data_IF_046276625342
#
_entry.id   IF_046276625342
#
_cell.length_a   1.000
_cell.length_b   1.000
_cell.length_c   1.000
_cell.angle_alpha   90.00
_cell.angle_beta   90.00
_cell.angle_gamma   90.00
#
_symmetry.space_group_name_H-M   'P 1'
#
loop_
_entity.id
_entity.type
_entity.pdbx_description
1 polymer ?
#
# COMPACT_ATOMS: atom_id res chain seq x y z
N UNK A 1 -14.30 24.78 24.28
CA UNK A 1 -13.64 24.47 23.85
C UNK A 1 -13.16 23.23 24.54
N UNK A 2 -13.50 22.25 24.31
CA UNK A 2 -13.20 20.70 24.13
C UNK A 2 -11.86 20.10 23.80
N UNK A 3 -11.48 19.46 25.11
CA UNK A 3 -9.26 18.96 25.67
C UNK A 3 -9.29 18.02 23.98
N UNK A 4 -8.26 17.99 23.37
CA UNK A 4 -8.40 17.34 22.24
C UNK A 4 -7.43 15.76 22.97
N UNK A 5 -7.37 15.67 23.84
CA UNK A 5 -6.83 14.41 24.40
C UNK A 5 -7.64 13.53 25.60
N UNK A 6 -8.70 14.13 25.41
CA UNK A 6 -9.99 13.34 25.70
C UNK A 6 -10.12 12.17 25.46
N UNK A 7 -10.31 10.87 25.38
CA UNK A 7 -10.45 9.89 25.29
C UNK A 7 -12.70 10.05 25.06
N UNK A 8 -12.49 9.24 23.73
CA UNK A 8 -13.85 9.17 23.47
C UNK A 8 -13.89 7.81 22.81
N UNK A 9 -15.59 7.58 22.68
CA UNK A 9 -15.97 6.06 21.87
C UNK A 9 -16.38 6.55 20.61
N UNK A 10 -15.92 5.75 19.43
CA UNK A 10 -16.05 6.21 17.99
C UNK A 10 -17.17 5.54 17.71
N UNK A 11 -17.49 6.00 16.24
CA UNK A 11 -19.10 4.92 15.96
C UNK A 11 -18.87 3.34 15.55
N UNK A 12 -17.79 3.01 16.02
CA UNK A 12 -17.66 1.90 15.97
C UNK A 12 -17.31 1.17 17.77
N UNK A 13 -17.31 1.90 18.80
CA UNK A 13 -17.54 1.52 19.93
C UNK A 13 -16.54 1.70 20.66
N UNK A 14 -15.45 1.75 19.82
CA UNK A 14 -13.85 1.47 20.60
C UNK A 14 -13.26 2.44 21.01
N UNK A 15 -12.59 2.85 21.95
CA UNK A 15 -11.62 4.20 22.92
C UNK A 15 -10.89 4.39 21.96
N UNK A 16 -11.14 6.05 21.47
CA UNK A 16 -9.77 6.17 20.86
C UNK A 16 -9.81 8.00 21.29
N UNK A 17 -8.81 8.06 20.82
CA UNK A 17 -8.17 9.33 21.35
C UNK A 17 -8.87 10.33 20.57
N UNK A 18 -9.58 11.47 20.96
CA UNK A 18 -10.30 12.18 19.54
C UNK A 18 -9.42 13.32 18.70
N UNK A 19 -8.40 13.70 19.31
CA UNK A 19 -7.25 14.06 18.26
C UNK A 19 -6.85 13.22 17.15
N UNK A 20 -6.93 11.56 17.40
CA UNK A 20 -6.50 10.66 16.02
C UNK A 20 -7.86 10.63 15.54
N UNK A 21 -9.07 10.69 15.74
CA UNK A 21 -10.13 10.79 15.14
C UNK A 21 -10.70 12.18 14.13
N UNK A 22 -9.98 13.27 14.83
CA UNK A 22 -10.19 14.28 13.39
C UNK A 22 -8.92 14.00 12.80
N UNK A 23 -7.90 14.17 13.07
CA UNK A 23 -6.35 13.39 11.79
C UNK A 23 -7.17 12.40 10.95
N UNK A 24 -7.63 11.43 11.59
CA UNK A 24 -8.02 10.53 10.74
C UNK A 24 -9.44 11.26 9.22
N UNK A 25 -10.35 11.72 9.64
CA UNK A 25 -11.45 12.73 9.03
C UNK A 25 -10.74 13.65 8.33
N UNK A 26 -9.46 14.41 8.37
CA UNK A 26 -8.64 15.58 7.70
C UNK A 26 -8.24 15.12 6.52
N UNK A 27 -7.36 13.69 6.78
CA UNK A 27 -6.77 13.01 5.58
C UNK A 27 -7.39 11.51 4.67
N UNK A 28 -9.05 11.38 5.25
CA UNK A 28 -9.67 10.55 4.32
C UNK A 28 -10.65 11.79 3.09
N UNK A 29 -10.19 11.67 2.10
CA UNK A 29 -11.09 12.30 0.82
C UNK A 29 -12.68 12.24 1.31
N UNK A 30 -13.21 13.19 1.53
CA UNK A 30 -14.77 12.96 1.29
C UNK A 30 -15.48 12.58 0.17
N UNK A 31 -16.74 12.05 0.87
CA UNK A 31 -16.90 10.41 -0.68
C UNK A 31 -17.75 11.64 -1.89
N UNK A 32 -17.57 13.10 -1.34
CA UNK A 32 -18.08 13.73 -2.60
C UNK A 32 -16.77 13.84 -3.72
N UNK A 33 -15.46 13.79 -3.27
CA UNK A 33 -14.51 13.95 -4.20
C UNK A 33 -14.00 12.52 -5.01
N UNK A 34 -14.71 11.61 -4.96
CA UNK A 34 -14.42 10.36 -5.55
C UNK A 34 -15.26 10.28 -7.16
N UNK A 35 -14.52 9.95 -8.03
CA UNK A 35 -15.08 10.17 -8.92
C UNK A 35 -15.73 8.80 -9.63
N UNK A 36 -17.17 8.85 -10.00
CA UNK A 36 -18.77 8.16 -10.08
C UNK A 36 -17.88 7.16 -11.22
N UNK A 37 -16.39 6.78 -11.71
CA UNK A 37 -16.12 5.70 -12.20
C UNK A 37 -15.27 4.91 -11.00
N UNK A 38 -14.77 5.49 -10.25
CA UNK A 38 -14.04 5.00 -8.67
C UNK A 38 -15.23 4.08 -8.45
N UNK A 39 -16.50 4.78 -8.27
CA UNK A 39 -16.98 4.03 -7.47
C UNK A 39 -18.02 3.02 -7.70
N UNK A 40 -18.20 3.02 -9.60
CA UNK A 40 -18.49 1.53 -10.22
C UNK A 40 -17.35 0.81 -10.02
N UNK A 41 -15.83 0.31 -10.49
CA UNK A 41 -14.96 -0.24 -10.78
C UNK A 41 -14.97 -0.89 -9.22
N UNK A 42 -14.63 -0.03 -8.31
CA UNK A 42 -13.73 -0.38 -7.01
C UNK A 42 -14.82 -0.15 -5.79
N UNK A 43 -15.92 0.19 -6.11
CA UNK A 43 -17.25 -0.27 -4.90
C UNK A 43 -17.54 -1.11 -4.15
N UNK A 44 -16.98 -2.53 -5.27
CA UNK A 44 -17.34 -3.78 -4.45
C UNK A 44 -15.97 -3.52 -3.23
N UNK A 45 -14.79 -3.11 -3.48
CA UNK A 45 -13.84 -3.58 -2.64
C UNK A 45 -13.60 -2.77 -1.40
N UNK A 46 -14.57 -1.53 -0.86
CA UNK A 46 -14.84 -1.35 0.16
C UNK A 46 -15.80 -2.09 1.08
N UNK A 47 -16.36 -3.05 0.56
CA UNK A 47 -17.45 -3.85 1.27
C UNK A 47 -16.76 -4.72 2.28
N UNK A 48 -17.29 -4.79 3.95
CA UNK A 48 -17.10 -5.30 4.38
C UNK A 48 -17.01 -7.04 4.31
N UNK A 49 -16.05 -8.02 4.66
CA UNK A 49 -15.97 -9.26 4.12
C UNK A 49 -15.60 -9.31 2.81
N UNK A 50 -15.42 -8.57 1.70
CA UNK A 50 -14.94 -9.06 0.19
C UNK A 50 -13.71 -9.17 0.48
N UNK A 51 -12.76 -9.64 1.70
CA UNK A 51 -11.25 -10.20 1.66
C UNK A 51 -11.83 -11.53 1.82
N UNK A 52 -12.66 -12.02 2.28
CA UNK A 52 -13.04 -13.29 2.68
C UNK A 52 -13.59 -13.94 1.41
N UNK A 53 -14.38 -13.10 0.83
CA UNK A 53 -14.93 -13.59 -0.54
C UNK A 53 -14.00 -13.96 -1.49
N UNK A 54 -13.04 -13.26 -1.90
CA UNK A 54 -11.67 -13.25 -2.51
C UNK A 54 -11.21 -14.64 -2.75
N UNK A 55 -10.79 -14.89 -1.04
CA UNK A 55 -10.17 -15.56 -0.73
C UNK A 55 -11.09 -17.03 -1.15
N UNK A 56 -12.09 -17.26 -0.60
CA UNK A 56 -12.93 -18.10 -0.62
C UNK A 56 -12.85 -18.45 -2.18
N UNK A 57 -13.18 -17.11 -2.85
CA UNK A 57 -12.94 -17.96 -4.50
C UNK A 57 -12.15 -18.17 -5.23
N UNK A 58 -10.36 -17.63 -4.51
CA UNK A 58 -8.85 -18.36 -4.99
C UNK A 58 -9.12 -19.47 -4.78
N UNK A 59 -9.40 -19.97 -3.20
CA UNK A 59 -9.27 -21.29 -2.62
C UNK A 59 -10.60 -22.42 -3.69
N UNK A 60 -11.28 -22.29 -3.94
CA UNK A 60 -12.40 -22.92 -4.51
C UNK A 60 -11.71 -23.16 -6.32
N UNK A 61 -11.02 -22.32 -6.98
CA UNK A 61 -11.04 -21.93 -8.43
C UNK A 61 -8.95 -23.47 -8.33
N UNK A 62 -8.49 -22.92 -7.09
CA UNK A 62 -7.11 -23.59 -6.62
C UNK A 62 -7.83 -25.07 -6.68
N UNK A 63 -8.55 -25.28 -5.62
CA UNK A 63 -9.29 -26.86 -6.05
C UNK A 63 -9.78 -27.60 -7.03
N UNK A 64 -10.18 -26.39 -8.07
CA UNK A 64 -10.96 -27.30 -9.26
C UNK A 64 -9.92 -27.85 -10.04
N UNK A 65 -8.78 -26.62 -10.32
CA UNK A 65 -7.57 -26.66 -11.22
C UNK A 65 -7.25 -28.33 -10.31
N UNK A 66 -6.74 -28.27 -8.79
CA UNK A 66 -6.42 -29.61 -8.91
C UNK A 66 -6.62 -30.87 -9.02
N UNK A 67 -8.61 -30.89 -8.84
CA UNK A 67 -9.10 -31.46 -9.43
C UNK A 67 -8.88 -32.29 -10.59
N UNK A 68 -8.97 -30.96 -11.73
CA UNK A 68 -9.12 -31.36 -12.98
C UNK A 68 -7.54 -32.19 -13.20
N UNK A 69 -6.25 -31.91 -12.98
CA UNK A 69 -5.73 -32.46 -12.92
C UNK A 69 -5.19 -33.43 -12.81
N UNK A 70 -6.47 -34.26 -11.42
CA UNK A 70 -6.39 -35.55 -11.02
C UNK A 70 -7.06 -36.32 -12.07
N UNK A 71 -8.16 -35.59 -12.76
CA UNK A 71 -8.75 -36.74 -13.41
C UNK A 71 -8.38 -36.62 -14.69
N UNK A 72 -7.11 -36.01 -15.17
CA UNK A 72 -5.93 -36.20 -16.74
C UNK A 72 -5.03 -36.37 -16.38
N UNK A 73 -5.17 -37.79 -16.05
CA UNK A 73 -3.46 -38.08 -16.09
C UNK A 73 -2.96 -38.13 -17.41
N UNK A 74 -1.25 -37.30 -17.23
CA UNK A 74 -0.55 -36.67 -18.28
C UNK A 74 0.69 -37.95 -18.13
N UNK A 75 0.94 -38.09 -19.34
CA UNK A 75 1.53 -39.12 -19.63
C UNK A 75 3.18 -38.65 -19.73
N UNK A 76 3.89 -38.03 -18.60
CA UNK A 76 5.34 -37.59 -18.24
C UNK A 76 6.02 -38.46 -19.19
N UNK A 77 7.30 -37.87 -19.44
CA UNK A 77 8.19 -38.82 -19.91
C UNK A 77 9.32 -39.10 -18.30
N UNK A 78 8.90 -37.93 -17.16
CA UNK A 78 9.64 -38.42 -16.11
C UNK A 78 8.70 -39.05 -15.16
N UNK A 79 9.09 -40.13 -14.82
CA UNK A 79 8.44 -40.97 -13.39
C UNK A 79 8.20 -39.81 -12.10
N UNK A 80 8.85 -39.02 -11.79
CA UNK A 80 8.54 -38.40 -11.26
C UNK A 80 7.36 -37.41 -11.05
N UNK A 81 8.11 -37.09 -12.47
CA UNK A 81 6.27 -35.85 -12.77
C UNK A 81 5.02 -36.33 -13.30
N UNK A 82 4.56 -38.21 -12.97
CA UNK A 82 3.82 -38.63 -13.47
C UNK A 82 2.75 -38.74 -11.94
N UNK A 83 3.53 -38.23 -10.94
CA UNK A 83 2.66 -38.13 -9.51
C UNK A 83 1.14 -36.92 -9.75
N UNK A 84 0.55 -37.75 -9.15
CA UNK A 84 -1.20 -36.75 -9.47
C UNK A 84 -0.59 -35.49 -8.27
N UNK A 85 -0.73 -34.46 -8.72
CA UNK A 85 -0.51 -33.29 -8.02
C UNK A 85 0.56 -32.47 -7.99
N UNK A 86 2.06 -33.30 -8.86
CA UNK A 86 3.27 -32.83 -9.17
C UNK A 86 3.70 -31.21 -9.23
N UNK A 87 2.42 -31.03 -10.34
CA UNK A 87 2.90 -29.56 -10.76
C UNK A 87 2.08 -28.62 -10.01
N UNK A 88 0.88 -29.22 -9.36
CA UNK A 88 0.11 -28.17 -8.86
C UNK A 88 1.17 -27.86 -7.60
N UNK A 89 1.66 -28.87 -6.59
CA UNK A 89 2.59 -28.55 -5.21
C UNK A 89 3.77 -27.77 -5.95
N UNK A 90 3.90 -28.22 -7.10
CA UNK A 90 5.38 -27.67 -7.26
C UNK A 90 5.12 -26.06 -8.03
N UNK A 91 4.11 -25.63 -8.53
CA UNK A 91 3.94 -24.58 -8.57
C UNK A 91 3.44 -23.63 -7.58
N UNK A 92 3.02 -24.03 -6.78
CA UNK A 92 2.36 -23.34 -5.18
C UNK A 92 3.71 -23.01 -4.47
N UNK A 93 4.97 -24.11 -4.34
CA UNK A 93 5.90 -23.89 -3.89
C UNK A 93 6.56 -22.76 -4.51
N UNK A 94 7.14 -22.84 -5.73
CA UNK A 94 7.23 -21.70 -6.68
C UNK A 94 7.18 -20.23 -6.37
N UNK A 95 5.50 -20.62 -6.73
CA UNK A 95 4.84 -19.30 -6.13
C UNK A 95 4.99 -18.48 -5.02
N UNK A 96 4.98 -19.11 -3.74
CA UNK A 96 5.05 -18.73 -2.14
C UNK A 96 6.53 -18.14 -2.15
N UNK A 97 7.71 -18.94 -2.80
CA UNK A 97 9.13 -18.73 -2.65
C UNK A 97 9.28 -17.36 -3.64
N UNK A 98 8.47 -17.02 -4.72
CA UNK A 98 8.94 -15.84 -5.17
C UNK A 98 7.80 -14.43 -4.34
N UNK A 99 6.85 -15.07 -3.64
CA UNK A 99 6.48 -14.21 -2.73
C UNK A 99 7.04 -13.50 -1.15
N UNK A 100 8.00 -15.15 -0.68
CA UNK A 100 8.36 -14.25 0.41
C UNK A 100 9.59 -13.81 -0.07
N UNK A 101 10.36 -13.99 -1.12
CA UNK A 101 10.93 -12.74 -1.81
C UNK A 101 11.26 -11.51 -1.87
N UNK A 102 9.57 -11.37 -1.90
CA UNK A 102 9.63 -9.96 -2.02
C UNK A 102 10.49 -8.90 -0.58
N UNK A 103 10.50 -9.49 0.70
CA UNK A 103 11.01 -9.09 1.89
C UNK A 103 12.13 -8.57 1.59
N UNK A 104 13.31 -9.87 1.21
CA UNK A 104 14.56 -9.56 1.11
C UNK A 104 15.44 -9.03 0.15
N UNK A 105 14.38 -9.02 -1.27
CA UNK A 105 14.68 -8.12 -2.46
C UNK A 105 14.20 -6.74 -1.62
N UNK A 106 13.06 -6.51 -1.34
CA UNK A 106 12.98 -5.13 -0.50
C UNK A 106 13.77 -4.38 0.26
N UNK A 107 14.49 -5.31 0.91
CA UNK A 107 15.42 -4.99 1.83
C UNK A 107 16.73 -4.32 1.04
N UNK A 108 17.32 -5.21 0.29
CA UNK A 108 18.36 -5.09 -0.84
C UNK A 108 18.44 -4.40 -1.73
N UNK A 109 17.39 -3.60 -2.20
CA UNK A 109 16.82 -2.63 -3.30
C UNK A 109 16.60 -1.35 -2.00
N UNK A 110 16.04 -1.29 -1.15
CA UNK A 110 15.75 -0.33 -0.52
C UNK A 110 16.80 0.39 -0.07
N UNK A 111 17.17 1.65 0.03
CA UNK A 111 18.17 2.46 0.06
C UNK A 111 17.89 3.61 1.55
N UNK A 112 19.28 3.99 2.20
CA UNK A 112 19.19 4.06 3.41
C UNK A 112 18.28 5.33 3.87
N UNK A 113 17.89 4.96 4.89
CA UNK A 113 16.82 6.33 5.32
C UNK A 113 17.50 7.42 5.36
N UNK A 114 18.55 7.44 5.93
CA UNK A 114 19.33 9.08 5.73
C UNK A 114 20.43 9.22 4.15
N UNK A 115 19.79 8.39 3.45
CA UNK A 115 20.60 9.14 2.03
C UNK A 115 20.25 10.68 1.21
N UNK A 116 18.95 11.07 2.38
CA UNK A 116 18.92 12.81 1.42
C UNK A 116 19.00 13.15 2.98
N UNK A 117 19.77 12.93 3.78
CA UNK A 117 19.53 13.78 5.38
C UNK A 117 18.56 13.58 6.09
N UNK A 118 18.85 13.86 7.39
CA UNK A 118 17.63 13.68 8.32
C UNK A 118 16.17 14.23 7.98
N UNK A 119 14.74 13.37 8.22
CA UNK A 119 13.59 13.95 7.11
C UNK A 119 13.09 15.42 7.99
N UNK A 120 13.63 15.67 8.59
CA UNK A 120 13.20 16.75 10.10
C UNK A 120 14.44 17.73 10.01
N UNK A 121 15.09 17.99 8.99
CA UNK A 121 16.64 18.97 9.26
C UNK A 121 16.46 19.92 8.01
N UNK A 122 16.71 21.23 8.48
CA UNK A 122 16.54 22.13 6.85
C UNK A 122 17.63 21.71 6.02
N UNK A 123 17.71 21.66 4.85
CA UNK A 123 18.01 21.29 3.53
C UNK A 123 19.64 21.50 3.74
N UNK A 124 19.91 20.58 3.43
CA UNK A 124 21.93 20.47 3.54
C UNK A 124 22.32 21.86 2.23
N UNK A 125 22.77 22.43 2.98
CA UNK A 125 23.01 23.57 1.82
C UNK A 125 22.57 25.06 2.76
N UNK A 126 21.61 25.48 3.73
CA UNK A 126 20.85 26.17 4.10
C UNK A 126 21.65 26.63 5.05
N UNK A 127 22.22 27.46 5.71
CA UNK A 127 22.89 28.09 6.93
C UNK A 127 22.08 28.76 7.45
N UNK A 128 22.11 28.19 9.14
CA UNK A 128 20.69 28.08 9.94
C UNK A 128 20.95 29.49 10.29
N UNK A 129 21.70 30.46 10.27
CA UNK A 129 21.86 31.72 10.82
C UNK A 129 21.54 32.96 9.65
N UNK A 130 21.56 31.76 8.61
CA UNK A 130 21.55 32.85 7.02
C UNK A 130 19.69 33.35 7.68
N UNK A 131 19.89 35.10 7.05
CA UNK A 131 18.88 35.91 7.20
C UNK A 131 17.45 35.03 6.27
N UNK A 132 16.58 34.84 7.22
CA UNK A 132 15.05 34.36 6.51
C UNK A 132 15.00 35.21 5.19
N UNK A 133 14.29 35.00 4.41
CA UNK A 133 13.85 35.58 2.87
C UNK A 133 12.86 36.75 2.83
N UNK A 134 12.21 36.60 4.20
CA UNK A 134 11.37 37.93 4.21
C UNK A 134 12.15 39.07 4.97
N UNK A 135 13.49 38.79 5.79
CA UNK A 135 14.57 39.80 6.21
C UNK A 135 15.56 40.61 5.00
N UNK A 136 15.29 39.84 3.81
CA UNK A 136 16.20 40.64 2.92
C UNK A 136 15.28 41.23 1.80
N UNK A 137 16.01 42.57 1.22
CA UNK A 137 14.78 43.35 0.21
C UNK A 137 14.71 42.69 -0.68
N UNK A 138 13.59 42.87 -0.88
CA UNK A 138 12.35 42.01 -2.12
C UNK A 138 13.42 41.83 -3.45
N UNK A 139 13.86 40.67 -4.13
CA UNK A 139 14.72 40.74 -5.22
C UNK A 139 13.94 41.65 -5.94
N UNK A 140 14.77 42.53 -6.72
CA UNK A 140 13.93 43.46 -7.71
C UNK A 140 14.07 42.30 -9.12
N UNK A 141 12.65 41.65 -9.40
CA UNK A 141 12.77 40.90 -10.82
C UNK A 141 12.65 41.69 -11.56
N UNK A 142 13.28 42.38 -12.13
CA UNK A 142 13.32 42.66 -13.67
C UNK A 142 13.10 41.68 -14.61
N UNK A 143 11.36 41.68 -14.94
CA UNK A 143 10.98 40.30 -15.73
C UNK A 143 11.70 40.78 -17.21
N UNK A 144 12.56 40.28 -17.62
CA UNK A 144 13.15 39.92 -19.00
C UNK A 144 12.04 39.96 -20.16
N UNK A 145 11.20 40.49 -20.39
CA UNK A 145 9.81 40.72 -20.75
C UNK A 145 9.43 41.98 -21.14
N UNK A 146 9.70 43.08 -21.03
CA UNK A 146 9.62 44.51 -21.05
C UNK A 146 10.78 45.02 -21.48
N UNK A 147 10.78 44.61 -23.15
CA UNK A 147 11.36 44.98 -24.13
C UNK A 147 10.93 45.58 -25.58
#
# INVERSE_FOLDING_TARGET
MSDPTENGRDNSGRFVKRAAESVHNLNTPSEDGIHPLSKILFGWTHRKGIGNIIFYVLMVLALAVISVDFFHARHEYLNFANYAGFYGVWGFVCFAFAVIMGWPLGHLLRRDENYYGDAGGPPEGIDPDAPMADDLPAPHHTSEGDA
#
